data_IF_347702316704
#
_entry.id   IF_347702316704
#
_cell.length_a   1.000
_cell.length_b   1.000
_cell.length_c   1.000
_cell.angle_alpha   90.00
_cell.angle_beta   90.00
_cell.angle_gamma   90.00
#
_symmetry.space_group_name_H-M   'P 1'
#
loop_
_entity.id
_entity.type
_entity.pdbx_description
1 polymer ?
#
# COMPACT_ATOMS: atom_id res chain seq x y z
N UNK A 1 -13.47 -11.65 19.93
CA UNK A 1 -13.74 -12.01 18.87
C UNK A 1 -14.78 -11.08 18.49
N UNK A 2 -14.90 -11.02 16.97
CA UNK A 2 -15.55 -9.67 16.43
C UNK A 2 -16.15 -10.58 15.17
N UNK A 3 -17.79 -10.01 15.30
CA UNK A 3 -18.70 -10.92 14.08
C UNK A 3 -19.00 -10.07 13.44
N UNK A 4 -19.54 -9.89 12.05
CA UNK A 4 -20.18 -9.24 11.22
C UNK A 4 -20.49 -9.45 10.20
N UNK A 5 -21.85 -8.98 9.56
CA UNK A 5 -22.36 -9.53 8.77
C UNK A 5 -21.99 -8.91 7.14
N UNK A 6 -21.54 -9.36 6.27
CA UNK A 6 -21.66 -8.28 4.64
C UNK A 6 -23.57 -8.29 4.02
N UNK A 7 -23.20 -6.96 4.03
CA UNK A 7 -24.22 -6.83 3.39
C UNK A 7 -24.61 -6.92 1.78
N UNK A 8 -25.47 -7.59 1.68
CA UNK A 8 -26.01 -7.88 0.24
C UNK A 8 -26.86 -6.82 -0.93
N UNK A 9 -26.69 -6.88 -2.10
CA UNK A 9 -27.42 -5.43 -3.05
C UNK A 9 -28.89 -6.38 -3.31
N UNK A 10 -29.81 -5.67 -3.58
CA UNK A 10 -31.22 -6.00 -4.33
C UNK A 10 -30.72 -7.48 -4.98
N UNK A 11 -30.10 -8.03 -5.71
CA UNK A 11 -30.04 -8.51 -6.26
C UNK A 11 -28.97 -10.51 -5.17
N UNK A 12 -28.87 -9.95 -4.17
CA UNK A 12 -28.22 -11.08 -2.90
C UNK A 12 -27.09 -11.43 -3.29
N UNK A 13 -26.27 -10.45 -4.32
CA UNK A 13 -24.90 -10.43 -4.38
C UNK A 13 -24.06 -9.64 -2.84
N UNK A 14 -23.09 -10.12 -2.54
CA UNK A 14 -22.44 -9.06 -1.45
C UNK A 14 -21.54 -7.77 -1.79
N UNK A 15 -21.22 -6.77 -1.90
CA UNK A 15 -21.36 -5.39 -2.14
C UNK A 15 -19.60 -5.33 -1.85
N UNK A 16 -18.64 -5.42 -2.62
CA UNK A 16 -17.21 -5.30 -2.64
C UNK A 16 -17.13 -4.24 -2.11
N UNK A 17 -15.72 -4.31 -1.29
CA UNK A 17 -15.16 -2.41 -0.33
C UNK A 17 -14.25 -2.93 0.91
N UNK A 18 -13.62 -1.85 0.90
CA UNK A 18 -12.81 -1.67 2.24
C UNK A 18 -13.40 -0.92 3.29
N UNK A 19 -13.36 -1.35 4.70
CA UNK A 19 -14.45 -0.65 5.69
C UNK A 19 -13.13 -1.36 7.39
N UNK A 20 -13.04 -0.32 7.85
CA UNK A 20 -12.34 0.28 8.88
C UNK A 20 -13.27 -0.18 10.69
N UNK A 21 -13.45 -0.98 10.73
CA UNK A 21 -14.11 -1.39 11.91
C UNK A 21 -13.40 -1.74 13.37
N UNK A 22 -14.02 -0.54 14.09
CA UNK A 22 -12.55 -0.11 15.22
C UNK A 22 -13.78 -0.81 16.45
N UNK A 23 -13.31 -1.11 17.89
CA UNK A 23 -14.00 -1.71 19.17
C UNK A 23 -12.96 -0.34 20.07
N UNK A 24 -14.10 -0.39 20.76
CA UNK A 24 -13.97 1.19 21.94
C UNK A 24 -13.89 0.31 23.29
N UNK A 25 -13.72 1.17 24.34
CA UNK A 25 -13.87 0.64 26.11
C UNK A 25 -14.75 1.63 26.03
N UNK A 26 -14.98 1.31 27.51
CA UNK A 26 -16.13 2.31 28.28
C UNK A 26 -16.45 3.64 28.27
N UNK A 27 -14.54 4.45 28.21
CA UNK A 27 -14.29 5.95 27.43
C UNK A 27 -14.49 5.94 26.37
N UNK A 28 -14.78 5.31 25.46
CA UNK A 28 -15.06 5.78 23.98
C UNK A 28 -13.64 5.55 23.33
N UNK A 29 -12.58 5.09 23.40
CA UNK A 29 -11.45 5.58 22.83
C UNK A 29 -10.96 3.93 22.50
N UNK A 30 -10.55 4.10 21.44
CA UNK A 30 -10.97 2.74 20.26
C UNK A 30 -9.38 2.16 20.88
N UNK A 31 -9.43 0.54 21.09
CA UNK A 31 -8.60 -0.14 21.68
C UNK A 31 -7.84 -1.57 20.58
N UNK A 32 -8.83 -1.10 19.67
CA UNK A 32 -8.06 -2.12 18.11
C UNK A 32 -9.31 -1.54 16.65
N UNK A 33 -8.38 -1.71 16.33
CA UNK A 33 -9.66 -1.45 14.58
C UNK A 33 -9.20 -2.98 14.25
N UNK A 34 -9.88 -3.08 13.23
CA UNK A 34 -9.42 -4.08 11.72
C UNK A 34 -10.08 -3.52 10.28
N UNK A 35 -8.77 -3.89 9.43
CA UNK A 35 -9.68 -3.89 8.48
C UNK A 35 -10.30 -4.94 7.54
N UNK A 36 -11.04 -4.62 6.85
CA UNK A 36 -12.17 -5.19 5.90
C UNK A 36 -12.16 -5.23 5.08
N UNK A 37 -11.85 -6.45 4.16
CA UNK A 37 -11.81 -6.21 2.70
C UNK A 37 -12.97 -7.42 2.48
N UNK A 38 -14.11 -6.77 1.47
CA UNK A 38 -14.72 -7.65 1.00
C UNK A 38 -14.67 -7.64 -0.74
N UNK A 39 -14.57 -8.94 -0.99
CA UNK A 39 -14.22 -9.31 -1.98
C UNK A 39 -14.49 -10.33 -2.62
N UNK A 40 -15.00 -10.84 -4.21
CA UNK A 40 -14.41 -12.09 -4.23
C UNK A 40 -13.37 -12.61 -4.89
N UNK A 41 -11.82 -11.77 -4.95
CA UNK A 41 -10.97 -12.46 -5.01
C UNK A 41 -10.81 -13.59 -4.42
N UNK A 42 -10.57 -14.65 -4.52
CA UNK A 42 -9.74 -15.83 -4.67
C UNK A 42 -8.25 -15.87 -4.46
N UNK A 43 -7.61 -15.53 -3.48
CA UNK A 43 -6.54 -15.90 -2.70
C UNK A 43 -5.52 -17.09 -3.26
N UNK A 44 -6.56 -18.53 -3.29
CA UNK A 44 -6.12 -19.61 -3.39
C UNK A 44 -6.03 -20.02 -5.30
N UNK A 45 -7.01 -19.33 -5.72
CA UNK A 45 -6.67 -19.26 -7.56
C UNK A 45 -6.14 -18.37 -8.22
N UNK A 46 -6.17 -17.30 -7.95
CA UNK A 46 -5.82 -15.98 -7.92
C UNK A 46 -4.06 -15.66 -7.64
N UNK A 47 -3.21 -16.68 -7.29
CA UNK A 47 -1.78 -16.25 -6.79
C UNK A 47 -0.83 -16.68 -7.88
N UNK A 48 0.11 -15.86 -7.46
CA UNK A 48 1.25 -16.25 -8.59
C UNK A 48 2.72 -16.82 -8.05
N UNK A 49 3.54 -17.50 -8.30
CA UNK A 49 4.52 -17.89 -7.89
C UNK A 49 6.10 -17.65 -8.19
N UNK A 50 6.75 -17.14 -7.64
CA UNK A 50 8.32 -16.76 -8.18
C UNK A 50 9.23 -17.97 -7.95
N UNK A 51 9.95 -17.56 -9.40
CA UNK A 51 11.16 -18.82 -9.18
C UNK A 51 11.77 -19.03 -7.72
N UNK A 52 11.87 -18.04 -7.07
CA UNK A 52 12.23 -18.15 -5.68
C UNK A 52 11.25 -19.04 -5.11
N UNK A 53 10.02 -19.43 -5.25
CA UNK A 53 9.09 -20.28 -4.50
C UNK A 53 8.29 -19.19 -3.72
N UNK A 54 8.41 -17.97 -3.45
CA UNK A 54 7.41 -17.11 -3.11
C UNK A 54 6.04 -17.03 -3.93
N UNK A 55 5.11 -16.97 -3.27
CA UNK A 55 3.48 -17.15 -3.63
C UNK A 55 2.81 -15.66 -2.88
N UNK A 56 2.84 -14.50 -4.17
CA UNK A 56 2.17 -13.78 -4.31
C UNK A 56 0.75 -13.18 -4.69
N UNK A 57 0.19 -12.42 -3.80
CA UNK A 57 -1.23 -11.78 -4.53
C UNK A 57 -0.73 -11.53 -5.77
N UNK A 58 -1.77 -11.35 -6.70
CA UNK A 58 -2.11 -10.71 -7.63
C UNK A 58 -2.57 -9.61 -7.55
N UNK A 59 -2.82 -8.72 -6.44
CA UNK A 59 -3.52 -7.96 -6.28
C UNK A 59 -2.77 -6.77 -5.40
N UNK A 60 -2.70 -5.34 -5.05
CA UNK A 60 -2.44 -4.89 -3.77
C UNK A 60 -3.52 -5.07 -2.44
N UNK A 61 -3.20 -5.01 -1.26
CA UNK A 61 -4.26 -4.99 -0.76
C UNK A 61 -5.16 -4.22 -0.47
N UNK A 62 -5.95 -4.14 -0.35
CA UNK A 62 -7.40 -3.51 -0.34
C UNK A 62 -7.79 -3.27 -2.27
N UNK A 63 -6.65 -3.80 -2.73
CA UNK A 63 -7.58 -3.55 -4.15
C UNK A 63 -9.08 -4.20 -4.64
N UNK A 64 -9.50 -3.83 -5.61
CA UNK A 64 -10.61 -4.83 -5.94
C UNK A 64 -10.28 -5.71 -7.39
N UNK A 65 -9.24 -4.58 -8.13
CA UNK A 65 -8.95 -5.66 -9.76
C UNK A 65 -7.41 -5.87 -9.32
N UNK A 66 -6.71 -6.86 -10.07
CA UNK A 66 -5.29 -7.42 -10.37
C UNK A 66 -4.32 -6.57 -11.59
N UNK A 67 -4.93 -6.13 -12.39
CA UNK A 67 -4.56 -5.47 -13.67
C UNK A 67 -4.62 -4.81 -14.28
N UNK A 68 -5.09 -3.99 -15.40
CA UNK A 68 -5.26 -3.28 -16.19
C UNK A 68 -5.25 -3.35 -17.17
N UNK A 69 -6.26 -4.14 -17.80
CA UNK A 69 -7.55 -4.35 -19.05
C UNK A 69 -8.52 -3.38 -19.05
N UNK A 70 -8.79 -2.81 -18.36
CA UNK A 70 -9.56 -1.49 -18.64
C UNK A 70 -9.26 -0.68 -17.59
N UNK A 71 -10.25 0.54 -17.84
CA UNK A 71 -10.04 1.70 -17.30
C UNK A 71 -10.44 1.21 -15.48
N UNK A 72 -11.22 0.26 -15.19
CA UNK A 72 -12.26 0.74 -14.13
C UNK A 72 -11.34 -0.61 -13.21
N UNK A 73 -10.58 -1.25 -14.15
CA UNK A 73 -9.35 -2.11 -13.14
C UNK A 73 -8.46 -1.69 -12.69
N UNK A 74 -7.84 -0.50 -13.82
CA UNK A 74 -6.89 0.23 -13.41
C UNK A 74 -7.16 1.16 -11.74
N UNK A 75 -8.33 1.78 -11.96
CA UNK A 75 -8.89 2.30 -11.24
C UNK A 75 -9.03 1.36 -9.63
N UNK A 76 -9.55 0.21 -9.76
CA UNK A 76 -9.70 -1.10 -9.23
C UNK A 76 -8.07 -1.33 -8.27
N UNK A 77 -7.25 -1.05 -8.98
CA UNK A 77 -6.02 -1.71 -8.75
C UNK A 77 -4.87 -1.45 -7.65
N UNK A 78 -5.65 0.44 -7.66
CA UNK A 78 -5.01 1.09 -6.27
C UNK A 78 -4.54 0.65 -5.09
N UNK A 79 -5.69 -0.29 -4.68
CA UNK A 79 -5.54 -0.63 -2.98
C UNK A 79 -5.46 0.43 -1.54
N UNK A 80 -4.56 0.48 -0.69
CA UNK A 80 -4.50 1.04 0.14
C UNK A 80 -3.00 1.33 0.60
N UNK A 81 -2.73 2.56 1.27
CA UNK A 81 -1.19 2.64 1.44
C UNK A 81 -1.45 2.16 3.31
N UNK A 82 0.03 1.79 3.62
CA UNK A 82 0.68 1.48 4.90
C UNK A 82 1.61 2.44 5.40
N UNK A 83 1.80 2.61 6.65
CA UNK A 83 2.86 2.95 7.41
C UNK A 83 3.13 2.23 7.61
N UNK A 84 4.77 1.87 7.96
CA UNK A 84 5.72 0.51 8.11
C UNK A 84 5.21 0.33 9.67
N UNK A 85 5.19 -0.91 9.81
CA UNK A 85 4.61 -1.19 11.06
C UNK A 85 3.20 -1.14 11.77
N UNK A 86 2.44 -0.35 10.52
CA UNK A 86 1.05 -0.14 11.64
C UNK A 86 -0.08 -1.38 10.30
N UNK A 87 -0.78 -1.78 10.89
CA UNK A 87 -2.00 -2.47 10.84
C UNK A 87 -2.71 -1.97 9.85
N UNK A 88 -2.92 -0.47 10.42
CA UNK A 88 -4.32 0.34 9.70
C UNK A 88 -4.48 0.87 8.29
N UNK A 89 -4.89 0.59 7.43
CA UNK A 89 -5.15 0.93 5.78
C UNK A 89 -5.09 2.60 5.92
N UNK A 90 -4.63 3.35 5.08
CA UNK A 90 -4.61 5.07 4.51
C UNK A 90 -5.21 4.89 3.18
N UNK A 91 -6.20 5.87 3.06
CA UNK A 91 -7.02 5.55 1.49
C UNK A 91 -5.84 5.82 0.99
N UNK A 92 -6.47 5.00 -0.54
CA UNK A 92 -5.63 5.65 -1.87
C UNK A 92 -6.45 6.59 -2.66
N UNK A 93 -6.14 6.80 -3.75
CA UNK A 93 -6.42 7.80 -4.73
C UNK A 93 -8.14 7.36 -4.85
N UNK A 94 -9.08 8.67 -5.69
CA UNK A 94 -10.37 8.20 -5.60
C UNK A 94 -10.56 7.95 -7.13
N UNK A 95 -9.48 7.94 -8.34
CA UNK A 95 -9.36 7.70 -9.42
C UNK A 95 -8.25 7.80 -10.01
N UNK A 96 -7.87 6.92 -11.35
CA UNK A 96 -6.49 6.58 -11.71
C UNK A 96 -5.78 8.04 -11.94
N UNK A 97 -6.09 8.98 -12.34
CA UNK A 97 -5.56 10.12 -12.83
C UNK A 97 -5.39 11.19 -11.93
N UNK A 98 -5.83 10.99 -10.38
CA UNK A 98 -5.79 11.44 -9.49
C UNK A 98 -4.88 11.95 -8.65
N UNK A 99 -4.48 13.55 -9.21
CA UNK A 99 -2.99 14.07 -8.79
C UNK A 99 -2.91 14.46 -7.60
N UNK A 100 -4.40 14.58 -6.64
CA UNK A 100 -4.48 15.79 -5.33
C UNK A 100 -5.00 14.52 -4.56
N UNK A 101 -4.92 15.38 -2.75
CA UNK A 101 -5.67 14.58 -1.63
C UNK A 101 -6.79 14.59 -1.42
N UNK A 102 -7.55 16.00 -2.09
CA UNK A 102 -8.67 16.28 -2.02
C UNK A 102 -9.87 15.15 -2.61
N UNK A 103 -9.11 14.47 -3.65
CA UNK A 103 -10.26 13.35 -4.37
C UNK A 103 -10.36 12.34 -3.80
N UNK A 104 -10.23 12.16 -2.64
CA UNK A 104 -9.86 10.78 -1.89
C UNK A 104 -11.21 11.22 -0.71
N UNK A 105 -11.92 9.97 -0.80
CA UNK A 105 -13.57 9.76 -0.10
C UNK A 105 -13.48 8.80 0.55
N UNK A 106 -13.65 8.93 2.44
CA UNK A 106 -14.11 8.08 2.79
C UNK A 106 -15.39 8.22 3.80
N UNK A 107 -16.13 7.45 4.38
CA UNK A 107 -17.12 7.17 4.38
C UNK A 107 -17.80 7.02 6.18
N UNK A 108 -18.13 7.89 6.77
CA UNK A 108 -18.17 6.85 8.05
C UNK A 108 -19.77 6.17 8.14
N UNK A 109 -20.21 5.72 9.18
CA UNK A 109 -20.97 4.65 9.38
C UNK A 109 -22.63 5.77 8.54
N UNK A 110 -22.61 6.61 9.20
CA UNK A 110 -23.59 7.76 8.90
C UNK A 110 -23.75 7.88 7.34
N UNK A 111 -22.71 7.40 6.46
CA UNK A 111 -22.65 8.05 5.17
C UNK A 111 -22.00 9.17 4.71
N UNK A 112 -21.87 10.03 5.96
CA UNK A 112 -21.11 11.31 6.08
C UNK A 112 -19.92 11.14 5.40
N UNK A 113 -19.34 12.11 4.49
CA UNK A 113 -17.69 12.50 4.16
C UNK A 113 -16.87 12.46 5.41
N UNK A 114 -15.65 11.99 5.39
CA UNK A 114 -14.62 12.08 6.26
C UNK A 114 -13.48 11.86 5.70
N UNK A 115 -12.30 12.53 6.52
CA UNK A 115 -11.18 12.57 6.10
C UNK A 115 -9.73 11.89 6.86
N UNK A 116 -8.90 11.75 6.76
CA UNK A 116 -7.80 11.45 7.23
C UNK A 116 -6.90 12.69 8.40
N UNK A 117 -6.89 12.64 9.36
CA UNK A 117 -5.80 13.44 10.55
C UNK A 117 -4.52 13.52 9.84
N UNK A 118 -4.15 14.23 9.45
CA UNK A 118 -2.66 14.84 9.79
C UNK A 118 -1.80 14.96 10.74
N UNK A 119 -1.05 14.61 11.67
CA UNK A 119 -0.64 14.83 12.84
C UNK A 119 1.21 14.80 12.78
N UNK A 120 1.87 15.58 13.43
CA UNK A 120 3.37 15.31 13.47
C UNK A 120 4.04 14.03 15.21
N UNK A 121 4.67 13.28 14.47
CA UNK A 121 5.03 12.80 15.52
C UNK A 121 6.10 13.47 16.37
N UNK A 122 5.17 13.63 17.56
CA UNK A 122 5.56 13.40 18.78
C UNK A 122 5.89 12.91 19.89
N UNK A 123 6.19 13.35 21.35
CA UNK A 123 6.55 12.15 21.88
C UNK A 123 4.94 11.36 22.43
N UNK A 124 3.53 12.33 22.56
CA UNK A 124 2.36 12.32 22.33
C UNK A 124 1.92 11.13 21.48
N UNK A 125 2.11 11.96 20.05
CA UNK A 125 1.13 11.39 18.80
C UNK A 125 2.29 10.26 17.91
N UNK A 126 3.62 9.88 18.05
CA UNK A 126 4.22 9.47 17.61
C UNK A 126 4.48 7.95 18.21
N UNK A 127 2.93 7.40 18.62
CA UNK A 127 3.32 6.50 19.89
C UNK A 127 2.40 5.19 19.21
N UNK A 128 2.68 3.71 19.41
CA UNK A 128 1.57 2.73 19.36
C UNK A 128 0.36 3.24 20.25
N UNK A 129 -0.14 3.60 20.74
CA UNK A 129 -0.89 3.78 21.56
C UNK A 129 -1.75 4.73 21.29
N UNK A 130 -1.48 5.66 19.88
CA UNK A 130 -1.75 6.53 19.61
C UNK A 130 -2.00 6.48 18.53
N UNK A 131 -1.14 5.81 17.67
CA UNK A 131 -1.58 5.05 16.68
C UNK A 131 -2.71 4.46 16.17
N UNK A 132 -2.66 3.35 17.35
CA UNK A 132 -4.61 1.97 17.96
C UNK A 132 -5.31 3.13 17.99
N UNK A 133 -5.64 4.33 18.98
CA UNK A 133 -6.36 5.00 19.31
C UNK A 133 -6.88 5.58 18.14
N UNK A 134 -6.73 6.39 17.51
CA UNK A 134 -6.61 7.09 16.22
C UNK A 134 -6.05 6.50 14.84
N UNK A 135 -6.86 5.11 14.40
CA UNK A 135 -6.41 4.84 13.14
C UNK A 135 -6.51 5.35 12.35
N UNK A 136 -7.51 6.50 12.18
CA UNK A 136 -7.66 7.30 10.42
C UNK A 136 -6.32 8.08 10.79
N UNK A 137 -5.72 8.28 11.81
CA UNK A 137 -4.61 9.48 11.71
C UNK A 137 -2.97 9.46 10.66
N UNK A 138 -2.87 9.96 9.67
CA UNK A 138 -1.32 9.80 9.26
C UNK A 138 -0.23 10.56 10.43
N UNK A 139 0.33 10.11 10.88
CA UNK A 139 2.12 10.47 11.44
C UNK A 139 2.82 11.05 10.82
N UNK A 140 2.82 12.00 10.55
CA UNK A 140 4.28 12.76 9.47
C UNK A 140 5.15 11.92 10.55
N UNK A 141 6.27 11.87 9.66
CA UNK A 141 7.77 12.18 10.08
C UNK A 141 8.04 13.23 10.19
N UNK A 142 8.69 13.43 11.59
CA UNK A 142 9.66 15.08 11.94
C UNK A 142 11.05 14.67 11.73
N UNK A 143 12.01 15.78 11.58
CA UNK A 143 13.32 15.40 12.11
C UNK A 143 14.15 14.82 13.27
N UNK A 144 13.14 14.97 14.73
CA UNK A 144 13.39 14.63 15.87
C UNK A 144 13.24 12.94 16.09
N UNK A 145 11.97 12.69 15.05
CA UNK A 145 11.82 11.46 14.94
C UNK A 145 12.68 10.32 13.93
N UNK A 146 13.42 10.99 13.29
CA UNK A 146 13.97 10.54 12.32
C UNK A 146 13.57 10.49 11.05
N UNK A 147 12.61 10.53 10.66
CA UNK A 147 11.17 10.52 10.30
C UNK A 147 10.65 9.54 9.86
N UNK A 148 10.81 8.93 11.25
CA UNK A 148 9.55 7.20 11.37
C UNK A 148 8.24 8.40 11.94
N UNK A 149 7.44 7.58 12.17
CA UNK A 149 5.99 7.86 12.73
C UNK A 149 5.84 7.64 14.26
N UNK A 150 7.56 6.89 14.44
CA UNK A 150 7.51 6.73 15.84
C UNK A 150 8.13 7.33 16.65
N UNK A 151 8.13 8.35 17.51
CA UNK A 151 8.93 9.51 18.03
C UNK A 151 10.06 9.03 18.50
N UNK A 152 10.16 8.33 19.64
CA UNK A 152 11.05 7.14 19.85
C UNK A 152 10.74 5.85 20.18
N UNK A 153 11.41 4.81 20.67
CA UNK A 153 11.27 3.49 20.84
C UNK A 153 11.07 3.01 19.13
N UNK A 154 11.60 2.68 18.35
CA UNK A 154 11.32 2.42 17.14
C UNK A 154 11.12 1.28 17.65
N UNK A 155 10.11 0.89 17.16
CA UNK A 155 10.36 -1.32 17.06
C UNK A 155 10.47 -1.72 15.71
N UNK A 156 11.40 -2.14 15.69
CA UNK A 156 11.98 -3.02 14.69
C UNK A 156 11.49 -4.57 14.21
N UNK A 157 10.61 -4.93 15.22
CA UNK A 157 10.07 -6.23 14.96
C UNK A 157 8.48 -5.80 14.54
N UNK A 158 7.83 -4.87 14.17
CA UNK A 158 6.51 -4.66 14.35
C UNK A 158 5.91 -5.79 13.03
N UNK A 159 6.87 -5.09 11.58
CA UNK A 159 6.91 -6.63 10.40
C UNK A 159 8.02 -7.04 10.37
N UNK A 160 8.21 -8.59 9.85
CA UNK A 160 9.56 -8.60 10.00
C UNK A 160 8.53 -10.35 9.11
N UNK A 161 9.70 -11.44 9.34
CA UNK A 161 9.65 -13.00 8.71
C UNK A 161 8.85 -13.25 9.55
N UNK A 162 8.49 -13.04 10.56
CA UNK A 162 7.20 -14.12 10.99
C UNK A 162 6.36 -12.95 11.33
N UNK A 163 4.86 -13.10 10.73
CA UNK A 163 3.96 -12.38 10.90
C UNK A 163 3.17 -12.01 12.15
N UNK A 164 3.20 -10.87 12.32
CA UNK A 164 2.74 -10.42 14.09
C UNK A 164 1.27 -9.35 13.62
N UNK A 165 0.93 -9.01 14.82
CA UNK A 165 -0.77 -8.93 15.15
C UNK A 165 -0.45 -7.55 13.94
N UNK A 166 0.49 -6.41 13.80
CA UNK A 166 0.20 -5.61 13.52
C UNK A 166 0.69 -4.96 11.82
N UNK A 167 1.00 -6.72 11.26
CA UNK A 167 1.30 -6.82 9.81
C UNK A 167 -0.25 -7.08 9.00
N UNK A 168 -0.54 -6.28 8.40
CA UNK A 168 -1.89 -6.02 7.69
C UNK A 168 -2.36 -7.13 6.73
N UNK A 169 -1.60 -7.78 6.06
CA UNK A 169 -1.66 -9.16 4.99
C UNK A 169 -3.28 -9.82 6.16
N UNK A 170 -4.01 -10.35 5.17
CA UNK A 170 -4.71 -11.57 5.75
C UNK A 170 -4.10 -12.53 6.28
N UNK A 171 -4.98 -13.49 7.15
CA UNK A 171 -4.47 -14.74 7.75
C UNK A 171 -3.79 -15.44 6.36
N UNK A 172 -2.92 -16.22 6.69
CA UNK A 172 -1.65 -17.02 6.01
C UNK A 172 -1.17 -16.44 5.11
N UNK A 173 -1.07 -14.93 5.05
CA UNK A 173 -0.44 -14.01 4.13
C UNK A 173 0.19 -13.11 5.00
N UNK A 174 1.69 -12.03 4.62
CA UNK A 174 2.59 -11.59 5.47
C UNK A 174 2.83 -10.72 4.53
N UNK A 175 3.18 -9.39 4.67
CA UNK A 175 4.33 -8.37 4.35
C UNK A 175 5.35 -8.85 3.46
N UNK A 176 6.08 -9.01 2.43
CA UNK A 176 7.51 -9.87 1.63
C UNK A 176 8.30 -9.60 2.80
N UNK A 177 9.30 -10.54 2.94
CA UNK A 177 10.77 -10.41 3.15
C UNK A 177 11.64 -9.21 2.48
N UNK A 178 12.67 -8.95 3.17
CA UNK A 178 13.63 -7.69 2.37
C UNK A 178 13.68 -7.83 1.14
N UNK A 179 14.24 -9.32 0.68
CA UNK A 179 14.78 -9.72 -0.39
C UNK A 179 13.89 -10.35 -1.20
N UNK A 180 13.04 -9.97 -1.34
CA UNK A 180 11.51 -10.92 -2.40
C UNK A 180 11.74 -10.53 -3.61
N UNK A 181 12.12 -9.39 -3.66
CA UNK A 181 11.94 -8.20 -5.03
C UNK A 181 13.82 -8.37 -6.06
N UNK A 182 14.52 -8.89 -5.50
CA UNK A 182 15.55 -9.14 -5.76
C UNK A 182 15.94 -9.82 -6.83
N UNK A 183 15.09 -10.81 -7.62
CA UNK A 183 15.06 -11.12 -8.92
C UNK A 183 14.49 -10.52 -10.12
N UNK A 184 13.61 -9.90 -9.13
CA UNK A 184 12.66 -9.21 -10.55
C UNK A 184 13.64 -7.97 -11.30
N UNK A 185 12.73 -8.09 -12.42
CA UNK A 185 13.19 -6.98 -13.31
C UNK A 185 11.96 -6.87 -13.92
N UNK A 186 12.55 -5.23 -14.73
CA UNK A 186 11.14 -4.63 -15.72
C UNK A 186 11.20 -6.03 -16.85
N UNK A 187 10.04 -6.50 -17.50
CA UNK A 187 10.45 -7.10 -19.11
C UNK A 187 10.71 -6.57 -19.68
N UNK A 188 11.76 -7.61 -20.72
CA UNK A 188 12.67 -7.35 -21.60
C UNK A 188 12.38 -6.54 -22.61
N UNK A 189 11.18 -5.77 -22.51
CA UNK A 189 10.56 -5.24 -23.81
C UNK A 189 10.51 -3.78 -22.78
N UNK A 190 11.64 -2.94 -23.14
CA UNK A 190 11.36 -1.71 -23.13
C UNK A 190 12.01 -0.67 -24.34
N UNK A 191 11.27 -1.43 -25.50
CA UNK A 191 10.96 -0.18 -26.74
C UNK A 191 9.92 0.94 -26.33
N UNK A 192 9.93 1.82 -27.08
CA UNK A 192 9.62 2.96 -26.76
C UNK A 192 8.04 2.88 -27.26
N UNK A 193 7.44 1.64 -27.88
CA UNK A 193 6.18 1.15 -27.91
C UNK A 193 5.60 0.79 -27.15
N UNK A 194 6.30 -0.09 -26.61
CA UNK A 194 6.04 -0.43 -24.87
C UNK A 194 5.85 0.67 -23.87
N UNK A 195 6.89 1.31 -23.79
CA UNK A 195 6.68 2.84 -22.75
C UNK A 195 5.50 3.13 -22.99
N UNK A 196 4.95 3.50 -24.30
CA UNK A 196 3.57 4.39 -24.17
C UNK A 196 2.53 3.25 -23.94
N UNK A 197 2.31 2.09 -24.15
CA UNK A 197 1.68 0.79 -23.78
C UNK A 197 1.63 0.81 -22.00
N UNK A 198 2.84 1.26 -21.67
CA UNK A 198 2.77 0.76 -19.96
C UNK A 198 2.64 2.13 -19.55
N UNK A 199 2.61 3.47 -20.27
CA UNK A 199 1.98 4.76 -20.12
C UNK A 199 0.25 4.70 -19.66
N UNK A 200 0.02 4.14 -20.65
CA UNK A 200 -1.62 4.05 -20.84
C UNK A 200 -2.39 3.13 -19.46
N UNK A 201 -1.17 2.21 -19.21
CA UNK A 201 -1.45 0.77 -18.31
C UNK A 201 -1.29 1.26 -17.06
N UNK A 202 -0.57 2.50 -16.43
CA UNK A 202 -0.63 2.93 -15.42
C UNK A 202 0.54 2.13 -14.54
N UNK A 203 1.34 0.82 -14.92
CA UNK A 203 1.94 0.48 -14.35
C UNK A 203 2.79 -0.51 -14.84
N UNK A 204 3.56 -1.65 -14.14
CA UNK A 204 4.67 -2.32 -14.85
C UNK A 204 4.31 -3.44 -14.60
N UNK A 205 4.20 -4.98 -15.83
CA UNK A 205 4.62 -5.86 -15.50
C UNK A 205 6.04 -6.76 -15.05
N UNK A 206 6.10 -7.01 -13.72
CA UNK A 206 7.91 -7.25 -13.36
C UNK A 206 7.61 -8.95 -13.56
N UNK A 207 8.55 -9.05 -13.64
CA UNK A 207 8.92 -10.28 -14.03
C UNK A 207 10.33 -11.09 -13.37
N UNK A 208 10.51 -12.51 -12.36
CA UNK A 208 11.57 -13.05 -12.44
C UNK A 208 11.77 -14.22 -13.20
N UNK A 209 11.35 -14.12 -14.30
CA UNK A 209 11.55 -15.16 -14.84
C UNK A 209 10.80 -16.31 -15.46
N UNK A 210 10.30 -16.40 -14.40
CA UNK A 210 9.34 -17.53 -13.72
C UNK A 210 7.47 -17.01 -14.38
N UNK A 211 7.68 -16.09 -12.98
CA UNK A 211 5.95 -15.56 -13.38
C UNK A 211 6.14 -13.73 -13.77
N UNK A 212 5.21 -13.40 -14.24
CA UNK A 212 4.98 -12.35 -14.48
C UNK A 212 3.77 -11.47 -13.55
N UNK A 213 3.73 -10.41 -13.09
CA UNK A 213 2.20 -9.95 -12.70
C UNK A 213 2.64 -8.54 -12.54
N UNK A 214 1.16 -7.79 -12.74
CA UNK A 214 0.96 -6.19 -13.10
C UNK A 214 1.57 -5.97 -11.41
N UNK A 215 1.83 -4.73 -12.01
CA UNK A 215 2.64 -3.55 -9.99
C UNK A 215 2.04 -2.32 -11.02
N UNK A 216 0.76 -1.71 -10.00
CA UNK A 216 0.65 -0.22 -10.21
C UNK A 216 1.66 0.68 -10.01
N UNK A 217 1.52 1.47 -10.96
CA UNK A 217 2.28 3.18 -10.54
C UNK A 217 1.52 3.89 -9.58
N UNK A 218 1.19 3.37 -8.27
CA UNK A 218 0.12 4.04 -7.12
C UNK A 218 1.17 5.41 -6.38
N UNK A 219 2.05 5.34 -6.90
CA UNK A 219 2.36 6.21 -5.69
C UNK A 219 2.85 6.33 -4.68
N UNK A 220 3.04 7.43 -3.95
CA UNK A 220 3.12 7.20 -2.18
C UNK A 220 2.36 8.40 -1.36
N UNK A 221 2.52 7.91 -0.22
CA UNK A 221 2.20 9.57 0.76
C UNK A 221 3.27 9.37 1.54
N UNK A 222 3.99 10.85 1.32
CA UNK A 222 5.36 11.23 1.53
C UNK A 222 5.38 11.77 3.36
N UNK A 223 6.35 11.22 3.82
CA UNK A 223 6.40 10.80 5.30
C UNK A 223 6.11 12.51 6.28
N UNK A 224 6.50 13.49 5.35
CA UNK A 224 6.25 14.99 5.56
C UNK A 224 5.05 15.91 5.32
N UNK A 225 4.25 14.88 4.40
CA UNK A 225 2.69 15.85 3.93
C UNK A 225 1.72 14.96 4.31
N UNK A 226 1.94 13.69 3.79
CA UNK A 226 0.59 12.07 4.04
C UNK A 226 0.03 12.50 2.33
N UNK A 227 0.29 13.47 1.70
CA UNK A 227 -0.77 13.90 0.64
C UNK A 227 0.11 12.75 -0.76
N UNK A 228 -1.02 12.06 -1.29
CA UNK A 228 -0.87 11.03 -2.52
C UNK A 228 0.08 12.27 -3.32
N UNK A 229 1.11 11.19 -3.88
CA UNK A 229 2.52 11.82 -4.68
C UNK A 229 2.70 11.32 -5.85
N UNK A 230 2.46 11.36 -7.00
CA UNK A 230 3.75 10.65 -7.88
C UNK A 230 2.32 9.70 -8.40
N UNK A 231 1.16 9.67 -8.38
CA UNK A 231 -0.01 9.01 -9.00
C UNK A 231 0.10 9.86 -9.99
N UNK A 232 -0.07 8.62 -11.40
CA UNK A 232 -0.03 9.20 -12.74
C UNK A 232 -0.62 10.84 -12.83
N UNK A 233 0.26 11.45 -12.83
CA UNK A 233 0.18 13.19 -13.17
C UNK A 233 -0.15 13.01 -14.74
N UNK A 234 -0.57 14.21 -14.71
CA UNK A 234 -1.33 15.23 -16.22
C UNK A 234 0.48 15.02 -16.48
N UNK A 235 0.67 14.44 -17.61
CA UNK A 235 1.71 14.75 -19.08
C UNK A 235 2.75 15.32 -18.98
N UNK A 236 2.93 16.25 -18.00
CA UNK A 236 4.23 17.62 -18.01
C UNK A 236 5.14 17.31 -17.11
N UNK A 237 5.62 15.86 -17.06
CA UNK A 237 7.06 15.80 -16.28
C UNK A 237 7.04 15.46 -14.88
N UNK A 238 6.43 14.18 -14.19
CA UNK A 238 7.14 13.18 -13.53
C UNK A 238 6.75 12.21 -13.51
N UNK A 239 8.06 11.14 -13.42
CA UNK A 239 7.77 9.79 -13.94
C UNK A 239 6.27 9.28 -13.01
N UNK A 240 6.29 8.29 -13.43
CA UNK A 240 5.41 6.89 -12.59
C UNK A 240 6.15 6.89 -11.68
N UNK A 241 5.75 6.48 -10.37
CA UNK A 241 6.68 5.50 -9.54
C UNK A 241 5.57 4.75 -8.75
N UNK A 242 5.73 3.11 -8.31
CA UNK A 242 5.24 2.20 -8.23
C UNK A 242 5.99 2.24 -6.38
N UNK A 243 5.95 2.25 -5.50
CA UNK A 243 6.60 2.30 -4.13
C UNK A 243 5.33 0.80 -3.26
N UNK A 244 6.44 -0.43 -2.98
CA UNK A 244 5.66 -1.04 -2.08
C UNK A 244 6.38 -1.83 -1.08
N UNK A 245 5.92 -1.27 0.10
CA UNK A 245 6.52 -1.89 1.37
C UNK A 245 7.19 -3.52 0.80
N UNK A 246 8.43 -3.58 1.81
CA UNK A 246 8.92 -5.19 2.75
C UNK A 246 8.84 -4.99 4.36
N UNK A 247 9.07 -6.17 4.69
CA UNK A 247 8.81 -6.46 6.16
C UNK A 247 10.45 -5.82 6.90
N UNK A 248 11.43 -5.77 5.64
CA UNK A 248 12.92 -5.38 5.91
C UNK A 248 13.04 -3.99 6.64
N UNK A 249 14.58 -4.23 7.34
CA UNK A 249 14.36 -2.67 7.82
C UNK A 249 15.92 -2.28 6.44
N UNK A 250 15.85 -1.01 6.40
CA UNK A 250 16.99 0.02 5.38
C UNK A 250 17.96 -0.23 6.30
N UNK A 251 19.03 0.55 5.10
CA UNK A 251 20.50 0.88 5.75
C UNK A 251 20.36 1.08 7.24
N UNK A 252 19.83 1.81 7.66
CA UNK A 252 19.98 2.18 8.79
C UNK A 252 18.93 2.30 9.88
N UNK A 253 18.96 2.30 10.92
CA UNK A 253 17.88 1.70 12.22
C UNK A 253 16.18 2.32 12.29
N UNK A 254 16.05 3.56 11.63
CA UNK A 254 15.25 4.45 11.63
C UNK A 254 14.55 4.03 10.07
N UNK A 255 15.36 3.87 8.97
CA UNK A 255 14.47 3.42 7.62
C UNK A 255 13.86 1.63 7.34
N UNK A 256 12.96 1.41 6.35
CA UNK A 256 12.50 0.47 5.99
C UNK A 256 12.86 0.10 4.68
N UNK A 257 12.64 -1.31 4.05
CA UNK A 257 12.96 -1.34 2.44
C UNK A 257 11.46 -1.66 2.01
N UNK A 258 11.82 -1.51 1.03
CA UNK A 258 10.71 -1.46 -0.25
C UNK A 258 10.86 -1.11 -1.70
N UNK A 259 10.23 -2.79 -2.08
CA UNK A 259 10.41 -1.61 -3.91
C UNK A 259 9.78 -0.40 -4.61
N UNK A 260 11.03 0.01 -5.49
CA UNK A 260 10.52 0.99 -6.32
C UNK A 260 11.12 0.87 -7.74
N UNK A 261 10.02 1.32 -8.55
CA UNK A 261 10.13 1.61 -9.91
C UNK A 261 9.96 2.94 -10.48
N UNK A 262 10.19 3.66 -11.54
CA UNK A 262 9.52 4.67 -12.30
C UNK A 262 9.62 4.40 -13.33
N UNK A 263 8.98 5.00 -13.87
CA UNK A 263 8.88 4.91 -15.40
C UNK A 263 8.69 6.54 -15.81
N UNK A 264 9.79 6.50 -16.59
CA UNK A 264 9.99 7.95 -17.80
C UNK A 264 9.19 7.59 -19.06
N UNK A 265 8.29 8.15 -19.40
CA UNK A 265 7.57 7.53 -20.81
C UNK A 265 8.21 8.96 -21.59
N UNK A 266 8.97 9.48 -21.74
CA UNK A 266 9.69 10.33 -22.64
C UNK A 266 11.41 9.61 -22.60
N UNK A 267 11.77 9.12 -21.28
CA UNK A 267 13.07 8.42 -21.38
C UNK A 267 12.94 6.72 -21.15
N UNK A 268 12.81 5.89 -21.98
CA UNK A 268 12.83 5.02 -21.27
C UNK A 268 14.20 4.33 -20.31
N UNK A 269 15.67 5.49 -20.93
CA UNK A 269 16.48 5.08 -20.23
C UNK A 269 16.78 5.69 -19.16
N UNK A 270 16.24 6.51 -18.84
CA UNK A 270 15.60 7.14 -17.53
C UNK A 270 14.73 6.41 -16.67
N UNK A 271 13.68 5.37 -16.59
CA UNK A 271 13.77 4.77 -16.11
C UNK A 271 14.52 3.79 -14.80
N UNK A 272 13.99 3.72 -13.81
CA UNK A 272 14.75 3.25 -12.60
C UNK A 272 13.68 2.13 -12.02
N UNK A 273 14.48 1.10 -11.88
CA UNK A 273 14.04 -0.25 -10.75
C UNK A 273 15.05 -0.38 -9.51
N UNK A 274 14.71 -0.63 -8.44
CA UNK A 274 15.04 -1.00 -7.09
C UNK A 274 14.58 -1.38 -6.23
N UNK A 275 14.93 -2.96 -6.46
CA UNK A 275 13.87 -4.24 -5.74
C UNK A 275 14.18 -3.61 -4.32
N UNK A 276 15.17 -3.01 -3.62
CA UNK A 276 15.29 -3.16 -2.28
C UNK A 276 15.71 -1.30 -1.55
N UNK A 277 14.71 -0.31 -1.96
CA UNK A 277 15.36 1.19 -1.67
C UNK A 277 14.84 1.46 -0.17
N UNK A 278 15.58 2.24 0.37
CA UNK A 278 15.43 2.85 1.94
C UNK A 278 14.42 3.69 1.66
N UNK A 279 13.44 3.96 3.06
CA UNK A 279 12.05 4.77 2.91
C UNK A 279 12.32 4.86 4.06
N UNK A 280 11.77 6.12 4.92
CA UNK A 280 11.52 6.71 6.10
C UNK A 280 10.11 6.07 6.47
N UNK A 281 9.82 5.07 7.88
CA UNK A 281 8.82 4.40 7.81
C UNK A 281 7.46 5.30 8.17
N UNK A 282 7.62 6.54 8.42
CA UNK A 282 6.02 7.34 7.88
C UNK A 282 5.67 7.38 6.57
N UNK A 283 6.38 7.09 5.43
CA UNK A 283 5.92 6.95 4.07
C UNK A 283 4.52 5.95 4.65
N UNK A 284 3.38 6.29 3.05
CA UNK A 284 2.76 5.49 3.44
C UNK A 284 2.90 4.64 2.06
N UNK A 285 3.00 3.36 1.87
CA UNK A 285 3.45 2.88 0.38
C UNK A 285 2.13 1.73 0.39
N UNK A 286 2.25 0.90 -0.45
CA UNK A 286 1.26 -0.02 -1.11
C UNK A 286 2.15 -1.54 -0.32
N UNK A 287 1.32 -2.44 0.03
CA UNK A 287 1.46 -4.03 -0.09
C UNK A 287 1.09 -4.45 -1.16
N UNK A 288 1.77 -5.39 -1.11
CA UNK A 288 1.71 -6.64 -2.12
C UNK A 288 1.75 -7.54 -1.14
N UNK A 289 0.72 -8.48 -0.98
CA UNK A 289 1.45 -9.91 0.45
C UNK A 289 1.87 -10.47 -0.39
N UNK A 290 2.66 -11.57 0.16
CA UNK A 290 3.01 -12.85 -0.26
C UNK A 290 2.47 -14.30 1.14
N UNK A 291 2.37 -15.08 1.04
CA UNK A 291 2.11 -16.39 1.51
C UNK A 291 3.12 -16.88 2.51
N UNK A 292 2.46 -16.74 4.00
CA UNK A 292 3.46 -17.44 5.02
C UNK A 292 4.12 -18.54 5.12
#
# INVERSE_FOLDING_TARGET
RVSFFVAADKKGEFIEGNALIAAFDAQDKVVWSWHVLVTQYDTSAESVTSAAGDVFMTRNLGAGAGGNATEDDIYLSYGLYYQWGRPTPMIGPAYYNCAFAEDHKMYNINGRLTYLDYVESTPETGTMEYAIAYPMSFILGVEESGYDWLYSDHDNELWGAVKTVYDPCPKGWKVPDKDVYADFMIGDDHDQEQTEALREAYGWNLTDGTMTSFFLGGGRRPYLTGLIQNVNSNADAQPWIGCYWTSGLGTDELSASGLYFSLDTDDAASSEFVPARNYQRANGLQVRCVRE
#
